data_IF_959029691786
#
_entry.id   IF_959029691786
#
_cell.length_a   1.000
_cell.length_b   1.000
_cell.length_c   1.000
_cell.angle_alpha   90.00
_cell.angle_beta   90.00
_cell.angle_gamma   90.00
#
_symmetry.space_group_name_H-M   'P 1'
#
loop_
_entity.id
_entity.type
_entity.pdbx_description
1 polymer ?
#
# COMPACT_ATOMS: atom_id res chain seq x y z
N UNK A 1 5.07 1.66 34.22
CA UNK A 1 5.40 3.01 33.88
C UNK A 1 4.06 2.65 32.74
N UNK A 2 3.89 4.16 32.56
CA UNK A 2 3.20 4.61 31.08
C UNK A 2 4.01 4.50 30.17
N UNK A 3 3.82 3.79 28.69
CA UNK A 3 4.83 4.18 28.30
C UNK A 3 4.17 4.95 27.01
N UNK A 4 5.29 5.74 26.52
CA UNK A 4 4.74 7.04 25.93
C UNK A 4 4.50 6.95 23.93
N UNK A 5 3.75 5.69 24.01
CA UNK A 5 3.04 5.39 23.22
C UNK A 5 1.30 5.42 22.93
N UNK A 6 0.95 5.79 21.10
CA UNK A 6 0.24 6.24 20.65
C UNK A 6 -0.18 5.11 19.63
N UNK A 7 -1.47 4.51 19.64
CA UNK A 7 -2.15 3.66 18.54
C UNK A 7 -2.79 4.48 17.53
N UNK A 8 -2.52 4.40 16.00
CA UNK A 8 -3.72 4.34 14.73
C UNK A 8 -3.71 3.90 13.98
N UNK A 9 -5.10 4.18 13.16
CA UNK A 9 -5.63 3.15 12.36
C UNK A 9 -5.32 4.10 11.08
N UNK A 10 -4.89 3.96 9.97
CA UNK A 10 -4.46 4.53 8.89
C UNK A 10 -4.58 4.06 7.47
N UNK A 11 -5.60 4.43 6.62
CA UNK A 11 -5.57 4.01 5.25
C UNK A 11 -4.79 4.54 4.42
N UNK A 12 -3.24 3.99 4.33
CA UNK A 12 -1.77 4.63 3.96
C UNK A 12 -2.05 4.50 2.22
N UNK A 13 -1.59 5.50 1.90
CA UNK A 13 -1.63 5.75 0.47
C UNK A 13 -0.48 6.24 -0.09
N UNK A 14 -0.15 5.52 -1.33
CA UNK A 14 1.39 5.93 -2.39
C UNK A 14 0.72 5.68 -3.31
N UNK A 15 1.70 7.01 -4.27
CA UNK A 15 1.89 6.84 -5.73
C UNK A 15 3.14 7.15 -6.10
N UNK A 16 3.39 6.38 -7.37
CA UNK A 16 4.46 6.18 -8.53
C UNK A 16 4.23 5.93 -9.63
N UNK A 17 5.34 6.44 -10.72
CA UNK A 17 5.33 5.39 -12.13
C UNK A 17 6.18 4.57 -11.53
N UNK A 18 5.70 3.31 -12.56
CA UNK A 18 6.58 2.46 -12.82
C UNK A 18 6.07 2.58 -14.79
N UNK A 19 7.33 2.85 -15.46
CA UNK A 19 7.59 2.93 -16.54
C UNK A 19 7.22 1.09 -17.43
N UNK A 20 7.73 0.44 -16.56
CA UNK A 20 7.28 -1.23 -16.98
C UNK A 20 6.24 -2.10 -17.43
N UNK A 21 5.24 -1.00 -16.31
CA UNK A 21 3.92 -1.66 -16.33
C UNK A 21 2.89 -0.62 -17.33
N UNK A 22 3.58 -0.12 -18.25
CA UNK A 22 2.75 0.62 -19.29
C UNK A 22 2.40 -0.22 -20.18
N UNK A 23 0.92 -0.09 -20.68
CA UNK A 23 0.26 -1.23 -21.44
C UNK A 23 -0.44 0.02 -22.36
N UNK A 24 -0.62 -0.48 -23.27
CA UNK A 24 -1.35 0.28 -24.75
C UNK A 24 -3.17 -0.84 -25.01
N UNK A 25 -4.30 -0.12 -24.40
CA UNK A 25 -5.25 -0.57 -23.87
C UNK A 25 -6.47 0.80 -24.45
N UNK A 26 -7.24 1.18 -25.65
CA UNK A 26 -7.94 1.52 -25.64
C UNK A 26 -9.45 1.78 -25.26
N UNK A 27 -9.62 0.79 -24.11
CA UNK A 27 -10.56 0.52 -23.66
C UNK A 27 -10.32 0.60 -21.89
N UNK A 28 -9.41 -0.21 -21.78
CA UNK A 28 -9.26 -0.05 -20.26
C UNK A 28 -8.20 0.93 -19.82
N UNK A 29 -8.35 1.74 -19.44
CA UNK A 29 -7.73 3.22 -18.98
C UNK A 29 -6.94 2.26 -17.24
N UNK A 30 -8.05 1.72 -16.41
CA UNK A 30 -7.22 1.56 -15.34
C UNK A 30 -7.20 -0.06 -15.17
N UNK A 31 -6.31 -1.12 -14.50
CA UNK A 31 -5.97 -2.68 -14.29
C UNK A 31 -6.39 -1.67 -12.50
N UNK A 32 -7.58 -2.47 -12.26
CA UNK A 32 -7.57 -2.87 -10.70
C UNK A 32 -7.35 -3.91 -10.02
N UNK A 33 -6.44 -4.30 -9.15
CA UNK A 33 -5.80 -5.89 -9.05
C UNK A 33 -6.20 -5.96 -7.62
N UNK A 34 -5.83 -7.22 -7.28
CA UNK A 34 -6.43 -7.85 -5.61
C UNK A 34 -4.65 -8.09 -5.23
N UNK A 35 -4.56 -8.25 -4.47
CA UNK A 35 -3.72 -8.30 -3.26
C UNK A 35 -2.76 -9.74 -3.78
N UNK A 36 -3.32 -10.32 -4.82
CA UNK A 36 -2.18 -11.61 -5.49
C UNK A 36 -1.36 -11.19 -6.27
N UNK A 37 -1.82 -9.63 -7.28
CA UNK A 37 -0.63 -9.63 -7.89
C UNK A 37 0.08 -8.48 -7.14
N UNK A 38 0.15 -7.99 -6.18
CA UNK A 38 0.62 -7.02 -5.49
C UNK A 38 1.82 -7.49 -4.82
N UNK A 39 2.58 -8.84 -4.84
CA UNK A 39 3.68 -9.48 -4.58
C UNK A 39 3.97 -9.48 -6.02
N UNK A 40 3.73 -9.63 -7.14
CA UNK A 40 4.92 -9.41 -8.29
C UNK A 40 5.25 -8.34 -8.60
N UNK A 41 4.91 -6.98 -8.24
CA UNK A 41 5.19 -5.83 -8.68
C UNK A 41 5.99 -4.78 -7.61
N UNK A 42 7.21 -4.28 -8.08
CA UNK A 42 8.21 -3.33 -6.97
C UNK A 42 7.01 -2.97 -6.43
N UNK A 43 7.23 -2.57 -5.06
CA UNK A 43 6.65 -1.86 -4.26
C UNK A 43 7.84 -0.91 -3.26
N UNK A 44 7.57 0.40 -3.25
CA UNK A 44 8.28 0.99 -2.01
C UNK A 44 8.55 0.30 -0.65
N UNK A 45 9.64 -0.21 0.05
CA UNK A 45 9.96 -0.10 1.02
C UNK A 45 10.24 0.59 2.30
N UNK A 46 8.99 1.46 2.45
CA UNK A 46 7.87 2.30 2.98
C UNK A 46 8.01 1.52 4.68
N UNK A 47 9.04 2.60 5.84
CA UNK A 47 9.07 1.99 7.29
C UNK A 47 8.53 3.65 7.72
N UNK A 48 8.15 3.54 9.02
CA UNK A 48 7.80 4.37 10.04
C UNK A 48 8.85 4.14 11.10
N UNK A 49 9.48 5.42 10.86
CA UNK A 49 10.87 4.86 12.02
C UNK A 49 10.57 5.59 13.56
N UNK A 50 9.66 5.80 13.81
CA UNK A 50 9.19 5.91 15.46
C UNK A 50 7.72 4.67 15.33
N UNK A 51 7.40 3.73 14.85
CA UNK A 51 6.48 2.69 15.22
C UNK A 51 7.16 1.57 15.75
N UNK A 52 6.96 1.34 16.87
CA UNK A 52 7.15 0.29 18.08
C UNK A 52 6.78 -1.40 17.24
N UNK A 53 5.27 -0.98 16.92
CA UNK A 53 4.73 -2.32 16.13
C UNK A 53 3.83 -1.40 14.71
N UNK A 54 3.88 -2.21 13.54
CA UNK A 54 3.06 -1.61 12.85
C UNK A 54 2.96 -3.38 12.21
N UNK A 55 1.19 -3.16 12.10
CA UNK A 55 0.40 -4.55 11.85
C UNK A 55 -0.13 -4.23 10.89
N UNK A 56 -0.21 -4.65 9.47
CA UNK A 56 -1.13 -5.12 8.39
C UNK A 56 -2.17 -5.57 8.51
N UNK A 57 -3.52 -5.25 8.07
CA UNK A 57 -4.78 -5.89 7.91
C UNK A 57 -4.97 -7.18 7.07
N UNK A 58 -4.79 -8.82 7.25
CA UNK A 58 -4.46 -9.66 6.66
C UNK A 58 -6.03 -10.51 6.77
N UNK A 59 -7.27 -10.02 7.86
CA UNK A 59 -8.43 -11.09 7.57
C UNK A 59 -9.48 -10.01 6.60
N UNK A 60 -10.59 -10.53 6.71
CA UNK A 60 -10.39 -12.24 5.71
C UNK A 60 -9.95 -11.97 4.36
N UNK A 61 -9.25 -11.02 3.86
CA UNK A 61 -8.43 -10.88 2.41
C UNK A 61 -7.01 -9.47 2.85
N UNK A 62 -5.70 -9.77 2.84
CA UNK A 62 -4.86 -9.04 2.79
C UNK A 62 -5.80 -7.47 2.72
N UNK A 63 -5.87 -6.05 2.98
CA UNK A 63 -7.07 -5.24 2.75
C UNK A 63 -5.51 -4.66 2.03
N UNK A 64 -5.35 -4.45 0.54
CA UNK A 64 -4.44 -4.11 0.10
C UNK A 64 -5.06 -3.79 -1.35
N UNK A 65 -5.00 -2.75 -2.08
CA UNK A 65 -5.82 -2.42 -3.29
C UNK A 65 -4.53 -1.59 -4.26
N UNK A 66 -4.13 -2.17 -5.08
CA UNK A 66 -3.13 -1.62 -6.32
C UNK A 66 -4.23 -1.67 -7.55
N UNK A 67 -4.07 0.22 -7.94
CA UNK A 67 -4.45 0.20 -9.21
C UNK A 67 -3.26 0.75 -10.49
N UNK A 68 -3.32 0.63 -11.38
CA UNK A 68 -2.49 0.64 -12.77
C UNK A 68 -2.92 1.54 -13.74
N UNK A 69 -2.60 2.53 -13.88
CA UNK A 69 -3.36 3.26 -14.59
C UNK A 69 -1.98 3.28 -15.96
N UNK A 70 -2.79 2.77 -17.33
CA UNK A 70 -2.02 3.06 -18.81
C UNK A 70 -0.48 3.84 -19.07
N UNK A 71 -0.69 4.72 -18.38
CA UNK A 71 0.50 5.73 -18.12
C UNK A 71 1.47 4.98 -17.32
N UNK A 72 1.54 3.92 -17.00
CA UNK A 72 2.10 3.44 -15.20
C UNK A 72 1.90 3.91 -14.67
N UNK A 73 1.61 4.92 -14.23
CA UNK A 73 1.16 5.31 -12.96
C UNK A 73 0.68 3.77 -11.86
N UNK A 74 1.06 4.39 -10.82
CA UNK A 74 0.31 3.27 -9.70
C UNK A 74 -0.22 4.18 -8.46
N UNK A 75 -0.88 3.38 -8.01
CA UNK A 75 -1.87 3.60 -6.92
C UNK A 75 -1.89 2.07 -5.55
N UNK A 76 -1.54 2.40 -4.62
CA UNK A 76 -1.46 1.38 -3.67
C UNK A 76 -1.96 1.97 -2.57
N UNK A 77 -3.07 1.38 -1.50
CA UNK A 77 -3.61 1.56 -0.90
C UNK A 77 -3.33 0.48 0.17
N UNK A 78 -3.01 1.06 1.69
CA UNK A 78 -3.33 -0.21 2.79
C UNK A 78 -3.31 0.23 3.90
N UNK A 79 -4.30 -0.82 4.30
CA UNK A 79 -5.07 -0.36 6.41
C UNK A 79 -3.75 -1.10 7.25
N UNK A 80 -3.51 0.26 8.26
CA UNK A 80 -2.59 -0.70 8.67
C UNK A 80 -3.09 0.34 10.32
N UNK A 81 -2.73 -0.22 11.02
CA UNK A 81 -2.34 -0.44 12.80
C UNK A 81 -1.07 0.03 12.71
N UNK A 82 -0.83 1.03 13.25
CA UNK A 82 1.04 1.12 13.65
C UNK A 82 0.88 2.05 15.38
N UNK A 83 1.51 1.10 16.01
CA UNK A 83 1.57 1.60 17.53
C UNK A 83 3.38 2.46 17.57
N UNK A 84 2.84 3.62 17.80
CA UNK A 84 3.88 4.45 17.64
C UNK A 84 4.60 5.61 19.02
N UNK A 85 5.78 5.44 19.14
CA UNK A 85 6.44 6.79 20.36
C UNK A 85 6.02 8.03 19.59
N UNK A 86 5.60 8.42 20.92
CA UNK A 86 5.60 10.20 21.57
C UNK A 86 6.72 10.74 21.83
#
# INVERSE_FOLDING_TARGET
SIDMEYQIDIIFAQTWVDTRLRYNSSSMRILTLNSNMVGLIWLPDTIFRNSKNADSHWITTPNQLLRIWNNGKILYTLRMTINAEC
#
